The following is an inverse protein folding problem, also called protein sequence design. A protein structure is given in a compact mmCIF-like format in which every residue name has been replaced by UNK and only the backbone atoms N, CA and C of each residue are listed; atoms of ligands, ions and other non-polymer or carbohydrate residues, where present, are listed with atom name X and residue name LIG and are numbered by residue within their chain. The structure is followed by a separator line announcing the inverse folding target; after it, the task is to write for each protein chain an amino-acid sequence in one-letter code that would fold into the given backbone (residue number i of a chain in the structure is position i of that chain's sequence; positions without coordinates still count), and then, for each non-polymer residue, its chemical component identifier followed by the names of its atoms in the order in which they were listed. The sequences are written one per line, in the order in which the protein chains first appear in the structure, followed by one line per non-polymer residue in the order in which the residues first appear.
data_IF_448942204390
#
_entry.id   IF_448942204390
#
_cell.length_a   1.000
_cell.length_b   1.000
_cell.length_c   1.000
_cell.angle_alpha   90.00
_cell.angle_beta   90.00
_cell.angle_gamma   90.00
#
_symmetry.space_group_name_H-M   'P 1'
#
loop_
_entity.id
_entity.type
_entity.pdbx_description
1 polymer ?
#
# COMPACT_ATOMS: atom_id res chain seq x y z
N UNK A 1 -44.33 11.02 -3.24
CA UNK A 1 -43.36 9.76 -3.55
C UNK A 1 -42.32 10.60 -3.71
N UNK A 2 -41.23 9.60 -2.31
CA UNK A 2 -40.42 10.00 -1.97
C UNK A 2 -39.37 9.10 -3.10
N UNK A 3 -38.36 9.47 -4.01
CA UNK A 3 -37.65 8.98 -4.40
C UNK A 3 -36.68 8.56 -4.12
N UNK A 4 -36.36 7.40 -3.11
CA UNK A 4 -35.35 6.97 -2.32
C UNK A 4 -34.00 7.04 -3.31
N UNK A 5 -33.26 8.13 -3.81
CA UNK A 5 -32.18 7.61 -4.43
C UNK A 5 -31.27 6.97 -3.61
N UNK A 6 -30.68 6.34 -3.70
CA UNK A 6 -29.59 5.11 -3.18
C UNK A 6 -28.64 5.73 -3.80
N UNK A 7 -27.74 6.55 -3.54
CA UNK A 7 -26.57 6.74 -3.96
C UNK A 7 -25.28 5.69 -3.70
N UNK A 8 -24.64 5.16 -4.68
CA UNK A 8 -23.63 4.48 -4.06
C UNK A 8 -22.93 4.97 -3.85
N UNK A 9 -22.18 4.18 -2.62
CA UNK A 9 -21.46 4.79 -1.55
C UNK A 9 -20.32 3.96 -1.54
N UNK A 10 -19.51 4.74 -2.24
CA UNK A 10 -18.29 4.53 -2.94
C UNK A 10 -17.08 4.31 -1.07
N UNK A 11 -16.44 3.13 -0.98
CA UNK A 11 -16.03 3.55 -0.02
C UNK A 11 -14.61 2.19 -0.48
N UNK A 12 -13.05 3.33 0.04
CA UNK A 12 -11.97 3.42 -0.14
C UNK A 12 -11.27 2.58 1.18
N UNK A 13 -10.50 1.51 1.02
CA UNK A 13 -9.89 0.98 2.53
C UNK A 13 -8.65 2.06 2.53
N UNK A 14 -8.41 2.04 4.04
CA UNK A 14 -7.08 2.64 4.15
C UNK A 14 -6.03 2.16 4.18
N UNK A 15 -4.98 2.87 3.76
CA UNK A 15 -3.62 2.36 3.71
C UNK A 15 -2.87 1.55 5.19
N UNK A 16 -2.45 0.63 4.58
CA UNK A 16 -1.04 0.06 6.07
C UNK A 16 -0.33 0.70 6.41
N UNK A 17 0.00 0.65 7.82
CA UNK A 17 1.22 1.15 8.73
C UNK A 17 1.85 0.83 8.05
N UNK A 18 3.13 1.54 8.00
CA UNK A 18 4.79 1.18 8.02
C UNK A 18 5.18 0.42 9.65
N UNK A 19 5.58 -0.69 9.00
CA UNK A 19 6.54 -1.49 9.98
C UNK A 19 7.21 -1.05 11.28
N UNK A 20 7.48 -1.56 12.24
CA UNK A 20 8.69 -1.10 13.35
C UNK A 20 8.31 0.08 14.01
N UNK A 21 9.00 0.65 14.89
CA UNK A 21 9.01 1.62 16.35
C UNK A 21 8.64 2.84 15.99
N UNK A 22 9.15 2.79 14.68
CA UNK A 22 9.06 4.35 13.93
C UNK A 22 8.32 4.33 12.58
N UNK A 23 7.75 3.56 11.81
CA UNK A 23 6.61 3.31 10.97
C UNK A 23 5.84 4.36 11.41
N UNK A 24 5.24 5.19 9.79
CA UNK A 24 4.36 6.28 9.71
C UNK A 24 3.02 6.02 9.40
N UNK A 25 1.96 6.21 10.14
CA UNK A 25 0.90 6.11 9.47
C UNK A 25 0.07 6.16 8.30
N UNK A 26 -0.59 5.25 7.61
CA UNK A 26 -1.07 5.03 6.15
C UNK A 26 -2.02 5.78 6.12
N UNK A 27 -2.11 6.20 4.95
CA UNK A 27 -3.12 7.37 4.77
C UNK A 27 -4.70 7.04 5.21
N UNK A 28 -5.74 8.11 5.15
CA UNK A 28 -6.89 7.51 5.68
C UNK A 28 -7.54 7.37 3.60
N UNK A 29 -8.38 6.62 3.58
CA UNK A 29 -9.19 6.61 2.83
C UNK A 29 -9.73 7.92 2.34
N UNK A 30 -10.34 8.53 1.39
CA UNK A 30 -11.25 9.46 1.11
C UNK A 30 -12.54 9.41 0.61
N UNK A 31 -14.02 9.44 0.84
CA UNK A 31 -15.23 9.32 0.10
C UNK A 31 -15.81 10.38 -0.09
N UNK A 32 -15.73 10.67 -1.40
CA UNK A 32 -16.59 11.96 -1.47
C UNK A 32 -18.02 11.67 -2.38
N UNK A 33 -19.20 12.47 -2.16
CA UNK A 33 -20.29 11.97 -3.08
C UNK A 33 -20.68 11.53 -4.20
N UNK A 34 -19.08 12.50 -5.27
CA UNK A 34 -19.53 12.53 -6.37
C UNK A 34 -17.84 11.78 -7.21
N UNK A 35 -17.54 11.42 -6.57
CA UNK A 35 -16.00 10.75 -6.93
C UNK A 35 -16.01 9.37 -5.66
N UNK A 36 -15.34 8.37 -7.06
CA UNK A 36 -15.02 7.26 -6.05
C UNK A 36 -14.25 7.08 -5.07
N UNK A 37 -13.94 6.59 -3.87
CA UNK A 37 -12.85 6.29 -3.16
C UNK A 37 -11.70 6.37 -3.51
N UNK A 38 -10.62 7.47 -2.98
CA UNK A 38 -9.63 6.73 -3.26
C UNK A 38 -9.14 5.79 -2.34
N UNK A 39 -7.98 4.72 -2.47
CA UNK A 39 -7.60 3.77 -1.53
C UNK A 39 -6.36 4.59 -0.75
N UNK A 40 -5.98 4.56 0.80
CA UNK A 40 -5.11 5.47 1.15
C UNK A 40 -3.52 4.38 0.95
N UNK A 41 -2.74 5.89 1.33
CA UNK A 41 -1.45 5.53 0.89
C UNK A 41 -0.82 4.42 2.03
N UNK A 42 -0.40 3.13 1.68
CA UNK A 42 0.68 3.16 2.67
C UNK A 42 1.95 4.32 3.33
N UNK A 43 1.86 3.30 4.84
CA UNK A 43 2.82 3.98 5.65
C UNK A 43 4.04 4.09 5.05
N UNK A 44 5.44 5.11 5.13
CA UNK A 44 6.47 4.71 5.24
C UNK A 44 7.09 4.10 6.59
N UNK A 45 8.01 2.87 6.14
CA UNK A 45 8.65 2.28 7.05
C UNK A 45 9.43 3.03 7.77
N UNK A 46 10.92 2.80 8.72
CA UNK A 46 11.09 3.18 9.37
C UNK A 46 12.74 3.31 8.40
N UNK A 47 13.73 4.59 8.65
CA UNK A 47 14.69 5.05 8.00
C UNK A 47 15.74 4.60 9.36
N UNK A 48 16.61 3.51 9.07
CA UNK A 48 17.41 3.46 9.40
C UNK A 48 18.89 3.31 8.59
N UNK A 49 20.10 3.54 9.34
CA UNK A 49 21.85 3.31 9.06
C UNK A 49 22.53 2.65 9.67
N UNK A 50 22.04 1.43 9.92
CA UNK A 50 22.55 0.12 10.26
C UNK A 50 24.05 -0.14 8.92
N UNK A 51 24.06 -0.20 7.88
CA UNK A 51 24.32 -0.61 7.03
C UNK A 51 25.19 0.75 6.14
N UNK A 52 24.89 2.17 7.21
CA UNK A 52 26.23 3.29 7.16
C UNK A 52 25.22 3.96 6.07
N UNK A 53 23.44 3.73 4.95
CA UNK A 53 22.84 4.66 4.31
C UNK A 53 21.69 4.58 5.02
N UNK A 54 20.52 5.69 4.52
CA UNK A 54 19.87 6.24 5.36
C UNK A 54 18.37 5.24 4.28
N UNK A 55 18.33 4.04 4.19
CA UNK A 55 17.09 3.18 4.06
C UNK A 55 15.56 3.64 4.86
N UNK A 56 14.95 2.96 3.83
CA UNK A 56 13.98 3.13 4.36
C UNK A 56 13.55 1.36 4.42
N UNK A 57 13.19 0.69 5.79
CA UNK A 57 12.54 -0.76 6.11
C UNK A 57 10.74 -1.01 6.34
N UNK A 58 10.19 -2.08 6.07
CA UNK A 58 8.99 -2.08 6.17
C UNK A 58 8.19 -1.20 6.00
N UNK A 59 8.07 -0.65 4.69
CA UNK A 59 7.08 -0.05 4.30
C UNK A 59 5.44 -0.58 4.22
N UNK A 60 4.27 0.07 4.65
CA UNK A 60 3.10 -0.19 4.64
C UNK A 60 2.54 -0.77 3.16
N UNK A 61 1.47 -1.44 2.98
CA UNK A 61 1.10 -1.52 1.61
C UNK A 61 -0.37 -0.58 1.22
N UNK A 62 -0.52 -0.07 0.30
CA UNK A 62 -1.67 0.83 -0.05
C UNK A 62 -3.17 0.02 0.23
N UNK A 63 -3.77 0.76 0.23
CA UNK A 63 -4.94 0.72 -0.07
C UNK A 63 -6.32 0.53 -1.07
N UNK A 64 -7.17 -0.17 -1.16
CA UNK A 64 -7.87 -0.25 -2.35
C UNK A 64 -9.02 1.00 -2.59
N UNK A 65 -8.79 1.95 -3.90
CA UNK A 65 -9.90 2.43 -4.05
C UNK A 65 -10.98 1.75 -4.26
N UNK A 66 -12.55 2.26 -4.00
CA UNK A 66 -13.95 1.74 -3.69
C UNK A 66 -14.05 1.89 -5.39
N UNK A 67 -15.45 0.85 -5.71
CA UNK A 67 -15.62 0.73 -7.47
C UNK A 67 -16.77 2.24 -7.81
N UNK A 68 -17.28 2.41 -8.78
CA UNK A 68 -17.78 3.45 -8.98
C UNK A 68 -17.41 4.81 -9.78
N UNK A 69 -16.36 5.02 -9.58
CA UNK A 69 -15.72 6.27 -10.06
C UNK A 69 -14.05 6.42 -10.62
N UNK A 70 -13.74 7.91 -10.52
CA UNK A 70 -12.03 8.14 -11.68
C UNK A 70 -11.20 8.04 -9.77
N UNK A 71 -11.58 7.19 -8.79
CA UNK A 71 -10.91 6.73 -8.11
C UNK A 71 -9.17 6.50 -8.39
N UNK A 72 -8.12 6.83 -7.35
CA UNK A 72 -6.63 5.53 -7.39
C UNK A 72 -6.57 4.82 -6.15
N UNK A 73 -6.14 3.55 -6.11
CA UNK A 73 -5.78 2.96 -5.39
C UNK A 73 -4.50 3.76 -4.47
N UNK A 74 -4.39 2.98 -3.41
CA UNK A 74 -2.92 3.88 -3.13
C UNK A 74 -1.81 3.31 -3.40
N UNK A 75 -0.46 3.80 -2.94
CA UNK A 75 0.73 3.61 -3.14
C UNK A 75 1.08 2.71 -1.72
N UNK A 76 2.33 1.61 -2.25
CA UNK A 76 2.97 1.19 -0.77
C UNK A 76 3.60 2.45 -0.80
N UNK A 77 4.14 2.36 0.51
CA UNK A 77 5.33 3.36 1.28
C UNK A 77 6.58 2.84 1.16
N UNK A 78 7.05 3.76 1.24
CA UNK A 78 8.92 3.66 1.15
C UNK A 78 9.26 2.62 2.11
N UNK A 79 10.33 1.53 2.06
CA UNK A 79 10.49 0.14 2.46
C UNK A 79 9.45 -0.72 2.30
N UNK A 80 9.55 -0.43 0.84
CA UNK A 80 9.07 -2.23 -0.30
C UNK A 80 7.61 -2.48 0.07
N UNK A 81 6.65 -0.95 0.53
CA UNK A 81 5.27 -1.61 0.69
C UNK A 81 4.57 -1.96 -0.97
N UNK A 82 3.68 -2.88 -0.80
CA UNK A 82 3.36 -3.28 -2.02
C UNK A 82 1.84 -2.26 -2.16
N UNK A 83 2.34 -1.73 -3.83
CA UNK A 83 0.43 -1.11 -4.53
C UNK A 83 -0.63 -2.14 -4.47
N UNK A 84 -2.09 -1.47 -4.26
CA UNK A 84 -3.07 -2.05 -4.05
C UNK A 84 -3.50 -1.76 -5.17
N UNK A 85 -4.38 -3.21 -5.58
CA UNK A 85 -5.33 -3.43 -6.48
C UNK A 85 -6.30 -2.36 -7.08
N UNK A 86 -6.77 -2.16 -8.22
CA UNK A 86 -7.96 -1.54 -8.50
C UNK A 86 -8.89 -2.02 -9.60
N UNK A 87 -9.89 -2.15 -9.54
CA UNK A 87 -11.43 -2.28 -10.52
C UNK A 87 -11.04 -1.88 -11.44
N UNK A 88 -11.27 -2.07 -12.58
CA UNK A 88 -10.90 -1.34 -13.87
C UNK A 88 -12.64 -0.61 -14.29
N UNK A 89 -12.24 0.77 -14.98
CA UNK A 89 -10.86 1.31 -14.97
C UNK A 89 -10.27 2.13 -14.77
N UNK A 90 -10.09 1.95 -13.01
CA UNK A 90 -9.25 2.37 -12.04
C UNK A 90 -7.82 1.68 -12.36
N UNK A 91 -7.11 2.56 -11.90
CA UNK A 91 -5.35 2.27 -11.64
C UNK A 91 -5.20 1.75 -10.62
N UNK A 92 -4.47 0.94 -10.30
CA UNK A 92 -3.73 0.22 -9.33
C UNK A 92 -2.65 1.39 -9.09
N UNK A 93 -2.33 1.01 -7.22
CA UNK A 93 -1.35 1.79 -6.64
C UNK A 93 0.21 1.14 -7.27
N UNK A 94 1.27 2.60 -7.09
CA UNK A 94 2.64 1.83 -7.21
C UNK A 94 3.14 1.87 -5.68
N UNK A 95 4.45 0.58 -6.41
CA UNK A 95 4.80 -0.46 -4.97
C UNK A 95 5.90 0.75 -4.22
N UNK A 96 6.52 0.80 -2.94
CA UNK A 96 7.27 1.44 -3.01
C UNK A 96 8.57 1.13 -2.20
N UNK A 97 9.64 2.43 -3.09
CA UNK A 97 11.29 1.88 -2.72
C UNK A 97 11.60 1.43 -1.78
N UNK A 98 13.06 0.66 -1.69
CA UNK A 98 13.32 0.27 -0.47
C UNK A 98 15.07 -0.02 -0.95
N UNK A 99 15.92 -0.21 0.10
CA UNK A 99 17.44 -0.47 -0.49
C UNK A 99 17.21 -1.51 -1.29
N UNK A 100 16.59 -2.78 -0.84
CA UNK A 100 16.67 -3.85 -1.46
C UNK A 100 16.69 -4.17 -2.79
N UNK A 101 14.68 -4.51 -2.37
CA UNK A 101 13.80 -4.99 -3.46
C UNK A 101 12.79 -3.57 -2.92
N UNK A 102 11.74 -3.13 -4.27
CA UNK A 102 10.75 -2.01 -4.29
C UNK A 102 9.93 -3.03 -4.16
N UNK A 103 8.79 -2.47 -3.31
CA UNK A 103 6.88 -3.66 -3.64
C UNK A 103 6.75 -3.45 -4.93
N UNK A 104 5.61 -4.46 -5.47
CA UNK A 104 5.44 -4.61 -6.20
C UNK A 104 3.86 -3.61 -6.83
N UNK A 105 3.42 -3.10 -8.05
CA UNK A 105 2.56 -2.60 -8.62
C UNK A 105 1.55 -3.13 -8.61
N UNK A 106 0.35 -2.63 -8.01
CA UNK A 106 -1.05 -3.24 -8.00
C UNK A 106 -1.54 -3.18 -9.71
N UNK A 107 -2.13 -4.35 -9.99
CA UNK A 107 -2.83 -4.18 -11.40
C UNK A 107 -4.54 -3.61 -10.89
N UNK A 108 -4.73 -4.27 -12.25
CA UNK A 108 -6.68 -4.24 -12.34
C UNK A 108 -7.05 -5.33 -11.70
N UNK A 109 -7.91 -5.22 -11.47
CA UNK A 109 -9.14 -6.69 -11.15
C UNK A 109 -8.86 -7.30 -10.80
N UNK A 110 -7.45 -8.06 -9.94
CA UNK A 110 -7.10 -9.36 -9.58
C UNK A 110 -5.50 -9.29 -8.97
N UNK A 111 -4.58 -8.46 -9.54
CA UNK A 111 -3.28 -8.11 -9.07
C UNK A 111 -2.63 -7.41 -7.94
N UNK A 112 -2.82 -7.51 -6.63
CA UNK A 112 -1.97 -6.74 -5.88
C UNK A 112 -0.52 -6.47 -6.02
N UNK A 113 0.59 -5.55 -5.40
CA UNK A 113 1.41 -5.26 -5.54
C UNK A 113 1.92 -6.22 -4.21
N UNK A 114 2.84 -7.08 -4.14
CA UNK A 114 3.79 -7.86 -2.95
C UNK A 114 4.52 -6.91 -2.38
N UNK A 115 4.67 -7.03 -1.09
CA UNK A 115 5.99 -6.75 0.01
C UNK A 115 7.27 -7.09 -0.93
N UNK A 116 8.06 -5.64 -1.32
CA UNK A 116 9.82 -5.88 -1.62
C UNK A 116 10.39 -7.09 -0.30
N UNK A 117 10.90 -8.14 -1.73
CA UNK A 117 11.73 -9.34 -0.76
C UNK A 117 12.89 -8.81 0.17
N UNK A 118 13.20 -9.04 1.57
CA UNK A 118 13.93 -8.88 2.40
C UNK A 118 13.86 -7.12 2.76
N UNK A 119 13.09 -6.68 2.56
CA UNK A 119 12.32 -5.42 2.76
C UNK A 119 11.42 -5.20 4.06
N UNK A 120 10.89 -6.68 4.30
CA UNK A 120 10.12 -6.44 6.06
C UNK A 120 8.65 -5.24 5.17
N UNK A 121 8.43 -5.66 3.64
CA UNK A 121 7.48 -4.43 3.58
C UNK A 121 6.17 -5.20 3.46
N UNK A 122 4.83 -4.60 3.95
CA UNK A 122 3.50 -4.73 3.67
C UNK A 122 3.00 -5.38 2.01
N UNK A 123 1.93 -6.16 1.95
CA UNK A 123 1.47 -6.32 0.67
C UNK A 123 0.19 -5.07 0.62
N UNK A 124 0.17 -5.20 -0.69
CA UNK A 124 -1.26 -4.12 -0.87
C UNK A 124 -2.66 -4.72 -0.71
N UNK A 125 -3.19 -3.71 -0.95
CA UNK A 125 -4.52 -4.23 -0.81
C UNK A 125 -5.52 -5.06 -2.13
N UNK A 126 -6.51 -5.80 -2.32
CA UNK A 126 -7.03 -6.67 -3.14
C UNK A 126 -8.10 -5.82 -3.78
N UNK A 127 -8.39 -6.15 -4.96
CA UNK A 127 -9.61 -5.66 -5.76
C UNK A 127 -11.21 -6.13 -5.25
N UNK A 128 -11.83 -5.25 -5.47
CA UNK A 128 -13.52 -5.43 -4.91
C UNK A 128 -14.02 -6.91 -5.08
N UNK A 129 -13.80 -7.17 -6.37
CA UNK A 129 -14.43 -8.53 -6.86
C UNK A 129 -13.16 -9.62 -6.74
N UNK A 130 -12.62 -10.45 -5.97
CA UNK A 130 -12.11 -11.36 -6.15
C UNK A 130 -10.44 -11.15 -5.79
N UNK A 131 -10.20 -9.73 -5.78
CA UNK A 131 -8.89 -9.94 -6.17
C UNK A 131 -8.13 -10.06 -4.55
N UNK A 132 -7.45 -10.97 -4.37
CA UNK A 132 -6.25 -11.36 -3.11
C UNK A 132 -5.50 -10.33 -2.88
N UNK A 133 -5.01 -9.78 -1.82
CA UNK A 133 -3.85 -8.98 -0.87
C UNK A 133 -2.78 -9.59 -1.75
N UNK A 134 -1.91 -8.57 -1.68
CA UNK A 134 -0.45 -8.55 -2.44
C UNK A 134 0.03 -9.52 -0.92
N UNK A 135 0.78 -10.78 -1.04
CA UNK A 135 1.89 -11.14 -0.40
C UNK A 135 2.67 -9.65 0.47
N UNK A 136 2.89 -10.55 1.75
CA UNK A 136 3.94 -9.23 2.28
C UNK A 136 5.41 -10.19 2.11
N UNK A 137 6.48 -8.42 1.66
CA UNK A 137 8.07 -9.30 2.02
C UNK A 137 8.32 -9.70 3.15
N UNK A 138 9.13 -10.51 2.39
CA UNK A 138 10.00 -11.55 3.69
C UNK A 138 11.05 -10.05 4.31
N UNK A 139 11.36 -10.56 5.48
CA UNK A 139 12.17 -9.85 6.62
C UNK A 139 13.70 -9.89 6.32
N UNK A 140 14.71 -8.88 6.90
CA UNK A 140 16.43 -9.06 6.77
C UNK A 140 16.61 -8.96 8.18
N UNK A 141 17.48 -9.42 8.64
CA UNK A 141 18.22 -9.27 9.53
C UNK A 141 20.25 -8.64 9.38
N UNK A 142 20.32 -7.56 9.96
CA UNK A 142 21.41 -6.84 9.23
C UNK A 142 21.86 -7.12 10.89
N UNK A 143 23.56 -7.41 10.91
CA UNK A 143 24.29 -7.45 12.67
C UNK A 143 25.42 -6.13 11.53
N UNK A 144 25.92 -5.39 12.42
CA UNK A 144 27.17 -4.32 12.49
C UNK A 144 27.64 -4.62 13.62
N UNK A 145 28.73 -4.93 13.41
CA UNK A 145 29.55 -4.87 14.73
C UNK A 145 31.03 -4.30 14.33
N UNK A 146 31.72 -3.52 15.68
CA UNK A 146 33.19 -3.11 15.20
C UNK A 146 34.32 -3.95 15.43
N UNK A 147 35.18 -3.99 14.24
CA UNK A 147 36.32 -4.74 14.24
C UNK A 147 37.32 -4.18 15.42
N UNK A 148 38.15 -4.99 16.13
CA UNK A 148 38.77 -4.31 16.55
C UNK A 148 40.40 -4.85 16.80
#
# INVERSE_FOLDING_TARGET
MLNNLCFPVTIGGGGGGGGGCAGVQGADATTTPSTAGRGGNGGNGSQVNIDGNNYYWSGGGGGTAGVGGPGTSGNGGLGGGGGASAQSPISGGTGGGSAIASGGNGGSDTTSGAGGANSGGGGGGGAHNNGDGGAGGSGIVIIRYRFQ
#
